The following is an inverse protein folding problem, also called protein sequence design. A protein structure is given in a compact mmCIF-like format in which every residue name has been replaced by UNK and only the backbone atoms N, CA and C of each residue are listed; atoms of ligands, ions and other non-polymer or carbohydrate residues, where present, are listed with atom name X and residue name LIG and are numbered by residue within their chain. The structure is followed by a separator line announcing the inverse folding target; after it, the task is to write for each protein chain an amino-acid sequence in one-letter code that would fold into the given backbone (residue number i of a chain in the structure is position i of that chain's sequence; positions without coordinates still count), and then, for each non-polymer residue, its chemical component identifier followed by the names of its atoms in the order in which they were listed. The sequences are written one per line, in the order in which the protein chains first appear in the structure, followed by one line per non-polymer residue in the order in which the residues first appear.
data_IF_706506828250
#
_entry.id   IF_706506828250
#
_cell.length_a   1.000
_cell.length_b   1.000
_cell.length_c   1.000
_cell.angle_alpha   90.00
_cell.angle_beta   90.00
_cell.angle_gamma   90.00
#
_symmetry.space_group_name_H-M   'P 1'
#
loop_
_entity.id
_entity.type
_entity.pdbx_description
1 polymer ?
#
# COMPACT_ATOMS: atom_id res chain seq x y z
N UNK A 1 -12.28 12.46 47.02
CA UNK A 1 -11.42 11.68 46.24
C UNK A 1 -11.87 11.27 45.09
N UNK A 2 -11.47 11.76 44.06
CA UNK A 2 -11.70 10.76 42.82
C UNK A 2 -12.13 9.18 42.58
N UNK A 3 -13.34 8.52 42.32
CA UNK A 3 -12.86 6.73 41.88
C UNK A 3 -12.63 6.35 41.05
N UNK A 4 -11.07 6.36 41.41
CA UNK A 4 -10.27 5.76 40.94
C UNK A 4 -10.40 4.23 40.86
N UNK A 5 -10.81 3.04 39.93
CA UNK A 5 -10.66 1.67 40.23
C UNK A 5 -9.28 1.35 40.35
N UNK A 6 -9.45 0.75 41.59
CA UNK A 6 -8.15 -0.39 41.91
C UNK A 6 -7.95 -1.21 40.49
N UNK A 7 -6.45 -1.51 40.38
CA UNK A 7 -6.01 -2.41 39.25
C UNK A 7 -6.67 -4.30 39.56
N UNK A 8 -6.93 -5.08 38.94
CA UNK A 8 -7.49 -6.11 39.41
C UNK A 8 -6.43 -6.84 39.92
N UNK A 9 -6.30 -7.35 41.00
CA UNK A 9 -5.44 -8.20 41.70
C UNK A 9 -4.30 -9.24 40.34
N UNK A 10 -3.14 -8.80 41.09
CA UNK A 10 -2.25 -9.60 39.61
C UNK A 10 -2.31 -11.12 39.68
N UNK A 11 -2.87 -11.73 40.78
CA UNK A 11 -2.77 -13.26 41.17
C UNK A 11 -3.34 -13.58 42.01
N UNK A 12 -4.91 -13.80 41.66
CA UNK A 12 -6.29 -14.05 42.69
C UNK A 12 -6.10 -15.37 42.94
N UNK A 13 -5.60 -16.33 42.19
CA UNK A 13 -5.32 -18.05 42.23
C UNK A 13 -4.15 -18.47 41.51
N UNK A 14 -3.60 -19.89 42.52
CA UNK A 14 -2.71 -20.08 42.23
C UNK A 14 -2.44 -20.66 40.38
N UNK A 15 -0.98 -20.05 40.16
CA UNK A 15 -1.35 -20.38 38.28
C UNK A 15 -0.63 -19.02 37.87
N UNK A 16 -0.78 -19.15 36.38
CA UNK A 16 0.04 -18.01 35.51
C UNK A 16 -1.39 -16.95 35.40
N UNK A 17 -0.73 -15.82 35.88
CA UNK A 17 -1.14 -14.23 35.11
C UNK A 17 -2.07 -14.19 34.29
N UNK A 18 -3.48 -13.72 34.72
CA UNK A 18 -4.27 -13.82 33.54
C UNK A 18 -3.73 -12.24 32.72
N UNK A 19 -3.12 -11.35 33.52
CA UNK A 19 -2.57 -10.07 32.85
C UNK A 19 -0.75 -10.51 32.76
N UNK A 20 -0.33 -10.57 32.01
CA UNK A 20 1.37 -10.62 31.92
C UNK A 20 1.63 -9.18 32.57
N UNK A 21 3.05 -10.03 33.52
CA UNK A 21 3.25 -8.99 34.69
C UNK A 21 3.61 -7.46 33.95
N UNK A 22 4.39 -7.00 32.92
CA UNK A 22 4.94 -5.89 31.70
C UNK A 22 3.68 -5.25 32.30
N UNK A 23 2.86 -5.32 31.58
CA UNK A 23 1.36 -4.73 31.18
C UNK A 23 0.31 -4.85 32.36
N UNK A 24 0.63 -5.93 33.64
CA UNK A 24 -0.32 -5.41 34.58
C UNK A 24 0.01 -4.42 35.50
N UNK A 25 1.95 -4.04 36.05
CA UNK A 25 2.75 -3.46 36.15
C UNK A 25 2.57 -1.73 35.66
N UNK A 26 2.53 -1.65 34.44
CA UNK A 26 2.16 -0.56 34.04
C UNK A 26 1.10 0.27 33.95
N UNK A 27 -0.11 -0.44 34.72
CA UNK A 27 -1.45 -0.54 35.01
C UNK A 27 -1.64 -0.27 36.45
N UNK A 28 -0.90 -0.64 37.37
CA UNK A 28 -0.30 -0.29 38.88
C UNK A 28 0.64 1.06 38.69
N UNK A 29 1.09 1.25 38.10
CA UNK A 29 2.01 2.53 37.90
C UNK A 29 1.09 3.82 37.76
N UNK A 30 0.22 3.59 36.61
CA UNK A 30 -0.95 4.69 36.40
C UNK A 30 -1.87 4.56 37.61
N UNK A 31 -1.78 3.61 38.43
CA UNK A 31 -2.81 3.39 39.43
C UNK A 31 -2.63 4.15 40.53
N UNK A 32 -1.29 4.30 40.75
CA UNK A 32 -0.55 4.66 41.85
C UNK A 32 -0.02 6.40 41.92
N UNK A 33 -0.21 6.64 40.64
CA UNK A 33 0.26 8.07 40.12
C UNK A 33 -1.14 8.89 40.64
N UNK A 34 -2.07 8.30 39.92
CA UNK A 34 -4.17 9.17 40.52
C UNK A 34 -3.56 8.77 41.89
N UNK A 35 -3.41 7.37 42.69
CA UNK A 35 -3.79 7.58 44.11
C UNK A 35 -3.13 8.61 44.75
N UNK A 36 -2.22 9.26 44.51
CA UNK A 36 -1.61 10.68 44.82
C UNK A 36 0.11 10.74 44.25
N UNK A 37 0.37 12.49 43.81
CA UNK A 37 1.51 12.51 43.41
C UNK A 37 2.54 12.17 43.92
N UNK A 38 2.91 12.47 45.55
CA UNK A 38 3.93 11.64 46.21
C UNK A 38 3.48 11.02 47.28
N UNK A 39 3.41 9.44 46.89
CA UNK A 39 3.31 8.34 47.72
C UNK A 39 5.19 7.68 48.22
N UNK A 40 5.30 8.17 49.30
CA UNK A 40 6.15 7.09 49.56
C UNK A 40 6.58 6.25 49.46
N UNK A 41 8.34 5.46 49.80
CA UNK A 41 8.23 4.00 49.21
C UNK A 41 7.63 3.17 49.73
N UNK A 42 7.56 3.23 50.97
CA UNK A 42 6.48 2.18 51.53
C UNK A 42 5.04 1.97 51.52
N UNK A 43 4.43 3.93 51.13
CA UNK A 43 3.25 3.66 51.26
C UNK A 43 2.53 3.01 49.56
N UNK A 44 3.60 3.64 48.54
CA UNK A 44 3.54 2.27 47.62
C UNK A 44 3.82 1.18 47.48
N UNK A 45 4.95 0.84 48.33
CA UNK A 45 4.66 -0.93 48.92
C UNK A 45 3.85 -1.77 49.01
N UNK A 46 3.33 -0.73 50.04
CA UNK A 46 1.74 -1.26 50.75
C UNK A 46 0.64 -1.59 49.64
N UNK A 47 0.57 -0.38 48.50
CA UNK A 47 -0.22 -0.31 47.82
C UNK A 47 -0.22 -1.46 46.90
N UNK A 48 1.07 -1.95 46.39
CA UNK A 48 1.91 -2.80 45.62
C UNK A 48 1.19 -3.89 45.87
N UNK A 49 1.36 -4.73 47.21
CA UNK A 49 1.23 -5.81 47.96
C UNK A 49 -0.09 -6.22 47.61
N UNK A 50 -1.42 -4.80 48.38
CA UNK A 50 -2.47 -4.63 48.34
C UNK A 50 -2.86 -5.76 46.83
N UNK A 51 -2.22 -4.86 45.97
CA UNK A 51 -2.81 -5.53 44.24
C UNK A 51 -2.22 -6.64 43.89
N UNK A 52 -1.03 -6.90 44.37
CA UNK A 52 -0.65 -8.27 44.13
C UNK A 52 -1.55 -9.32 44.45
N UNK A 53 -2.62 -9.41 45.60
CA UNK A 53 -3.52 -10.50 45.87
C UNK A 53 -2.68 -11.15 47.05
N UNK A 54 -3.39 -12.33 47.40
CA UNK A 54 -2.76 -13.06 48.57
C UNK A 54 -1.96 -14.06 47.82
N UNK A 55 -2.10 -14.71 46.76
CA UNK A 55 -1.25 -15.52 45.94
C UNK A 55 0.52 -14.73 45.52
N UNK A 56 -0.02 -13.16 44.74
CA UNK A 56 1.48 -12.33 44.47
C UNK A 56 2.02 -12.15 45.84
N UNK A 57 1.50 -11.99 46.84
CA UNK A 57 2.63 -11.75 48.09
C UNK A 57 3.28 -13.33 48.46
N UNK A 58 2.68 -14.35 48.33
CA UNK A 58 3.02 -15.43 48.63
C UNK A 58 4.34 -15.58 47.64
N UNK A 59 4.31 -15.52 46.28
CA UNK A 59 5.45 -15.49 45.86
C UNK A 59 6.54 -14.23 45.86
N UNK A 60 5.82 -13.20 45.75
CA UNK A 60 6.86 -12.33 46.95
C UNK A 60 8.18 -12.78 47.52
N UNK A 61 7.65 -12.97 48.98
CA UNK A 61 8.05 -13.71 49.70
C UNK A 61 8.82 -14.70 49.53
N UNK A 62 8.65 -15.97 48.33
CA UNK A 62 9.77 -17.04 48.20
C UNK A 62 10.15 -16.48 47.20
N UNK A 63 10.45 -15.56 46.43
CA UNK A 63 11.19 -15.31 45.62
C UNK A 63 12.79 -14.61 46.44
N UNK A 64 14.05 -14.80 46.24
CA UNK A 64 14.87 -14.87 46.95
C UNK A 64 15.39 -12.85 46.95
N UNK A 65 15.80 -12.53 47.99
CA UNK A 65 15.82 -11.37 48.05
C UNK A 65 16.84 -10.98 46.84
N UNK A 66 16.50 -9.23 46.95
CA UNK A 66 18.02 -8.59 46.09
C UNK A 66 19.47 -8.56 46.79
N UNK A 67 20.64 -9.05 46.15
CA UNK A 67 22.03 -8.86 47.02
C UNK A 67 21.71 -7.25 47.21
N UNK A 68 22.45 -7.18 48.93
CA UNK A 68 22.71 -5.79 49.33
C UNK A 68 22.82 -4.77 48.34
N UNK A 69 24.02 -5.02 47.16
CA UNK A 69 24.79 -3.87 46.78
C UNK A 69 23.51 -3.77 45.60
N UNK A 70 22.62 -4.69 45.06
CA UNK A 70 21.58 -4.01 44.66
C UNK A 70 20.15 -3.13 44.65
N UNK A 71 20.17 -3.44 45.92
CA UNK A 71 19.47 -2.66 46.91
C UNK A 71 19.54 -1.11 46.80
N UNK A 72 21.22 -0.59 46.94
CA UNK A 72 21.67 0.08 47.40
C UNK A 72 20.80 1.62 46.50
N UNK A 73 20.60 2.90 46.98
CA UNK A 73 19.81 3.75 46.45
C UNK A 73 18.34 3.85 46.25
N UNK A 74 17.96 1.84 45.91
CA UNK A 74 16.65 1.79 46.02
C UNK A 74 15.53 2.33 47.43
N UNK A 75 14.14 2.90 47.04
CA UNK A 75 13.27 2.20 48.35
C UNK A 75 12.36 0.94 48.08
N UNK A 76 11.57 0.98 49.14
CA UNK A 76 11.19 -0.67 49.51
C UNK A 76 10.20 -0.86 48.20
N UNK A 77 9.61 -0.01 47.68
CA UNK A 77 8.98 -0.18 46.44
C UNK A 77 9.77 -0.62 45.64
N UNK A 78 10.45 -0.19 45.22
CA UNK A 78 11.77 -0.33 44.15
C UNK A 78 12.15 -1.52 44.24
N UNK A 79 12.70 -1.81 45.66
CA UNK A 79 13.09 -3.40 45.55
C UNK A 79 12.11 -4.14 45.76
N UNK A 80 11.05 -4.52 45.98
CA UNK A 80 9.88 -5.25 45.59
C UNK A 80 9.60 -5.26 43.95
N UNK A 81 9.75 -4.33 43.57
CA UNK A 81 9.12 -4.25 42.08
C UNK A 81 10.07 -4.89 41.02
N UNK A 82 11.63 -5.00 41.66
CA UNK A 82 12.97 -5.48 41.18
C UNK A 82 12.96 -6.77 41.26
N UNK A 83 12.51 -7.23 42.42
CA UNK A 83 12.27 -8.59 42.36
C UNK A 83 11.29 -9.51 41.40
N UNK A 84 10.04 -8.93 41.72
CA UNK A 84 8.89 -8.96 40.60
C UNK A 84 9.56 -9.37 39.28
N UNK A 85 9.85 -8.08 38.99
CA UNK A 85 10.59 -7.91 37.61
C UNK A 85 11.28 -8.81 36.73
N UNK A 86 12.36 -9.43 38.40
CA UNK A 86 13.35 -10.46 37.74
C UNK A 86 12.59 -12.00 37.84
N UNK A 87 11.76 -12.25 38.57
CA UNK A 87 11.35 -13.36 38.75
C UNK A 87 9.99 -13.66 37.47
N UNK A 88 9.01 -12.26 37.23
CA UNK A 88 8.19 -12.32 35.70
C UNK A 88 8.18 -12.28 34.73
N UNK A 89 9.78 -11.55 34.55
CA UNK A 89 10.16 -10.98 33.15
C UNK A 89 10.88 -12.20 32.79
N UNK A 90 10.67 -12.77 31.14
CA UNK A 90 11.94 -13.69 30.74
C UNK A 90 13.04 -13.00 30.47
N UNK A 91 13.75 -13.85 31.11
CA UNK A 91 15.58 -12.85 30.61
C UNK A 91 15.84 -13.33 29.24
N UNK A 92 15.14 -11.93 28.70
CA UNK A 92 15.04 -11.91 27.33
C UNK A 92 17.03 -11.35 26.74
N UNK A 93 17.25 -12.76 25.82
CA UNK A 93 18.40 -12.49 25.57
C UNK A 93 18.57 -11.38 24.69
N UNK A 94 19.75 -10.27 24.70
CA UNK A 94 19.53 -9.15 23.92
C UNK A 94 20.26 -9.77 22.49
N UNK A 95 20.79 -11.05 22.46
CA UNK A 95 21.11 -11.89 21.51
C UNK A 95 20.38 -12.37 20.64
N UNK A 96 19.50 -12.66 20.98
CA UNK A 96 18.16 -13.73 20.26
C UNK A 96 17.27 -12.07 19.56
N UNK A 97 16.89 -11.23 21.26
CA UNK A 97 16.30 -10.27 19.94
C UNK A 97 17.00 -9.32 18.81
N UNK A 98 17.97 -8.91 18.84
CA UNK A 98 18.41 -8.51 17.72
C UNK A 98 18.88 -9.81 16.57
N UNK A 99 18.69 -11.06 16.75
CA UNK A 99 18.70 -11.72 15.82
C UNK A 99 17.51 -11.88 15.09
N UNK A 100 16.22 -11.81 16.27
CA UNK A 100 14.69 -11.17 15.75
C UNK A 100 14.68 -9.92 14.66
N UNK A 101 15.42 -9.25 14.89
CA UNK A 101 15.18 -7.58 14.73
C UNK A 101 15.65 -8.03 13.00
N UNK A 102 17.29 -8.91 13.18
CA UNK A 102 17.48 -8.57 12.00
C UNK A 102 17.02 -9.67 10.64
N UNK A 103 16.05 -10.37 10.91
CA UNK A 103 15.33 -11.41 10.51
C UNK A 103 13.94 -10.08 9.97
N UNK A 104 13.48 -9.64 10.13
CA UNK A 104 12.49 -8.60 10.39
C UNK A 104 12.32 -7.71 8.82
N UNK A 105 11.93 -9.16 7.79
CA UNK A 105 11.75 -8.44 6.14
C UNK A 105 10.13 -7.39 6.04
N UNK A 106 10.13 -6.67 5.45
CA UNK A 106 8.87 -6.10 4.76
C UNK A 106 7.83 -6.70 4.23
N UNK A 107 6.92 -7.06 4.79
CA UNK A 107 5.63 -8.26 4.16
C UNK A 107 5.60 -7.46 2.83
N UNK A 108 5.17 -8.26 1.57
CA UNK A 108 4.69 -7.58 -0.01
C UNK A 108 3.26 -6.56 0.06
N UNK A 109 2.76 -7.06 1.33
CA UNK A 109 0.92 -5.87 1.71
C UNK A 109 1.16 -5.04 2.72
N UNK A 110 2.49 -4.99 3.18
CA UNK A 110 2.57 -4.39 4.40
C UNK A 110 3.46 -2.51 3.97
N UNK A 111 2.57 -2.03 4.44
CA UNK A 111 2.74 -0.19 4.52
C UNK A 111 3.94 -0.18 5.04
N UNK A 112 4.81 1.09 4.65
CA UNK A 112 5.67 1.68 5.21
C UNK A 112 5.66 1.52 6.53
N UNK A 113 4.93 2.04 7.11
CA UNK A 113 4.21 3.00 8.47
C UNK A 113 4.16 1.46 9.39
N UNK A 114 3.46 0.55 8.84
CA UNK A 114 2.99 -0.53 9.75
C UNK A 114 4.76 -1.36 9.74
N UNK A 115 4.92 -1.07 9.16
CA UNK A 115 6.94 -1.91 8.96
C UNK A 115 7.72 -0.95 10.10
N UNK A 116 7.91 -0.04 9.62
CA UNK A 116 8.49 0.88 10.95
C UNK A 116 8.20 0.48 12.44
N UNK A 117 6.75 0.63 12.30
CA UNK A 117 5.99 0.55 13.76
C UNK A 117 6.56 -0.96 14.51
N UNK A 118 6.54 -1.85 13.89
CA UNK A 118 6.77 -3.39 13.98
C UNK A 118 8.45 -3.26 14.34
N UNK A 119 9.07 -2.51 13.86
CA UNK A 119 10.46 -2.56 13.64
C UNK A 119 11.19 -1.43 14.86
N UNK A 120 10.35 -0.74 15.09
CA UNK A 120 10.43 -0.21 16.89
C UNK A 120 10.11 -0.75 17.69
N UNK A 121 8.74 -1.81 17.76
CA UNK A 121 8.51 -2.11 18.69
C UNK A 121 9.80 -3.73 19.06
N UNK A 122 10.13 -4.07 18.14
CA UNK A 122 11.75 -4.97 17.84
C UNK A 122 12.55 -4.44 18.64
N UNK A 123 12.63 -3.24 18.45
CA UNK A 123 13.80 -2.37 18.78
C UNK A 123 14.14 -2.40 20.19
N UNK A 124 12.93 -2.35 20.93
CA UNK A 124 12.37 -1.43 22.47
C UNK A 124 13.13 -2.79 23.16
N UNK A 125 13.60 -3.98 22.91
CA UNK A 125 14.15 -5.03 23.58
C UNK A 125 15.51 -5.32 23.54
N UNK A 126 16.29 -4.67 22.36
CA UNK A 126 17.44 -5.13 21.62
C UNK A 126 18.38 -4.18 22.31
N UNK A 127 18.52 -3.00 23.43
CA UNK A 127 19.06 -2.06 23.95
C UNK A 127 20.18 -1.76 22.84
N UNK A 128 19.77 -1.08 21.99
CA UNK A 128 20.38 -0.22 21.02
C UNK A 128 20.71 1.13 21.54
N UNK A 129 20.23 1.31 22.70
CA UNK A 129 20.69 2.81 23.38
C UNK A 129 20.14 3.80 22.07
N UNK A 130 21.25 4.70 21.90
CA UNK A 130 21.44 6.37 21.60
C UNK A 130 21.26 5.49 20.00
N UNK A 131 21.65 4.48 19.59
CA UNK A 131 21.98 4.10 18.00
C UNK A 131 20.24 3.45 17.80
N UNK A 132 18.91 3.39 18.73
CA UNK A 132 18.40 2.86 17.85
C UNK A 132 17.59 3.30 16.55
N UNK A 133 17.35 4.96 16.04
CA UNK A 133 17.01 5.24 15.14
C UNK A 133 18.04 4.78 13.97
N UNK A 134 19.39 4.53 13.68
CA UNK A 134 20.71 4.32 12.95
C UNK A 134 19.80 2.99 12.58
N UNK A 135 20.00 1.59 13.66
CA UNK A 135 19.66 0.52 13.36
C UNK A 135 18.09 0.19 12.91
N UNK A 136 17.29 1.10 12.68
CA UNK A 136 16.10 0.94 12.56
C UNK A 136 16.36 1.28 11.14
N UNK A 137 16.35 2.56 10.67
CA UNK A 137 17.07 2.91 9.34
C UNK A 137 17.87 1.54 8.72
N UNK A 138 18.93 1.71 8.85
CA UNK A 138 19.76 0.43 8.39
C UNK A 138 18.79 -0.61 7.90
N UNK A 139 18.24 -1.24 8.72
CA UNK A 139 17.15 -2.37 8.88
C UNK A 139 15.88 -2.34 7.78
N UNK A 140 15.71 -1.14 7.99
CA UNK A 140 14.92 -0.76 6.76
C UNK A 140 14.99 -0.46 5.23
N UNK A 141 16.54 -0.40 4.88
CA UNK A 141 16.96 0.24 3.82
C UNK A 141 17.53 -1.68 3.24
N UNK A 142 17.92 -2.18 4.53
CA UNK A 142 18.26 -3.70 4.33
C UNK A 142 17.34 -4.55 3.47
N UNK A 143 16.39 -4.36 4.40
CA UNK A 143 15.15 -5.78 4.40
C UNK A 143 13.27 -4.89 3.50
N UNK A 144 13.67 -3.66 2.86
CA UNK A 144 12.36 -3.15 2.55
C UNK A 144 11.90 -3.78 1.14
N UNK A 145 10.69 -3.99 0.99
CA UNK A 145 10.47 -4.82 0.03
C UNK A 145 10.30 -4.10 -1.83
N UNK A 146 10.37 -2.77 -1.50
CA UNK A 146 10.38 -2.17 -3.50
C UNK A 146 11.80 -1.96 -3.02
N UNK A 147 12.71 -2.03 -4.20
CA UNK A 147 13.87 -2.15 -4.82
C UNK A 147 13.69 -0.34 -5.20
N UNK A 148 12.67 0.40 -5.93
CA UNK A 148 13.00 1.38 -5.97
C UNK A 148 13.42 2.78 -4.87
N UNK A 149 12.75 2.00 -3.90
CA UNK A 149 12.86 2.82 -2.42
C UNK A 149 14.13 2.58 -2.03
N UNK A 150 15.03 1.62 -2.31
CA UNK A 150 16.31 0.95 -1.84
C UNK A 150 17.22 1.61 -2.88
N UNK A 151 17.07 1.73 -4.18
CA UNK A 151 17.98 2.68 -5.06
C UNK A 151 17.77 4.07 -4.81
N UNK A 152 16.92 4.93 -4.38
CA UNK A 152 16.15 5.99 -3.80
C UNK A 152 17.78 6.52 -2.66
N UNK A 153 17.14 5.42 -2.13
CA UNK A 153 17.82 5.75 -0.41
C UNK A 153 19.77 5.28 -0.56
N UNK A 154 20.14 4.31 -1.61
CA UNK A 154 21.48 4.62 -1.62
C UNK A 154 22.02 5.45 -2.42
N UNK A 155 21.50 6.53 -3.15
CA UNK A 155 22.09 8.02 -3.43
C UNK A 155 21.90 8.89 -2.48
N UNK A 156 21.48 8.36 -1.46
CA UNK A 156 21.58 9.79 -0.02
C UNK A 156 22.41 9.37 1.04
N UNK A 157 23.59 10.18 1.16
CA UNK A 157 24.75 10.28 2.34
C UNK A 157 23.58 10.54 3.25
N UNK A 158 24.13 9.17 3.98
CA UNK A 158 23.50 9.37 5.61
C UNK A 158 22.40 10.16 5.99
N UNK A 159 20.82 9.26 5.16
CA UNK A 159 19.58 10.51 5.68
C UNK A 159 18.75 9.89 7.28
N UNK A 160 18.77 10.61 8.08
CA UNK A 160 17.75 10.51 9.44
C UNK A 160 16.48 9.48 8.65
N UNK A 161 16.06 8.98 9.61
CA UNK A 161 15.15 7.77 9.93
C UNK A 161 14.16 8.79 9.00
N UNK A 162 13.66 9.60 9.82
CA UNK A 162 12.40 10.47 9.28
C UNK A 162 12.78 10.98 7.77
N UNK A 163 13.59 11.11 7.23
CA UNK A 163 13.61 11.42 5.78
C UNK A 163 13.23 9.76 4.89
N UNK A 164 14.38 9.15 5.96
CA UNK A 164 13.99 7.58 4.77
C UNK A 164 12.28 7.11 4.96
N UNK A 165 11.69 7.34 6.00
CA UNK A 165 10.41 7.21 6.14
C UNK A 165 9.18 7.77 4.55
N UNK A 166 9.85 9.00 4.63
CA UNK A 166 9.83 10.34 3.83
C UNK A 166 9.67 10.12 2.72
N UNK A 167 10.59 9.44 2.21
CA UNK A 167 10.75 8.89 0.59
C UNK A 167 9.89 7.81 0.14
N UNK A 168 10.26 6.61 0.96
CA UNK A 168 9.49 5.67 1.06
C UNK A 168 8.16 5.28 1.13
N UNK A 169 7.19 6.59 1.54
CA UNK A 169 6.20 6.76 1.48
C UNK A 169 5.44 7.48 0.31
N UNK A 170 6.18 8.06 -0.40
CA UNK A 170 5.77 9.43 -1.63
C UNK A 170 5.78 7.90 -2.65
N UNK A 171 7.07 7.20 -2.27
CA UNK A 171 7.44 5.86 -3.57
C UNK A 171 6.25 4.77 -3.46
N UNK A 172 5.89 4.77 -2.40
CA UNK A 172 4.97 3.90 -2.03
C UNK A 172 3.45 4.24 -3.03
N UNK A 173 3.17 5.22 -2.43
CA UNK A 173 1.80 6.37 -2.80
C UNK A 173 1.82 6.51 -4.52
N UNK A 174 3.52 6.83 -5.02
CA UNK A 174 3.50 6.87 -6.59
C UNK A 174 3.17 5.61 -6.91
N UNK A 175 3.63 4.54 -6.56
CA UNK A 175 3.34 3.21 -7.05
C UNK A 175 1.94 2.86 -6.64
N UNK A 176 1.21 2.92 -6.14
CA UNK A 176 0.35 2.73 -5.75
C UNK A 176 -1.31 3.53 -7.00
N UNK A 177 -0.60 4.80 -7.42
CA UNK A 177 -1.26 5.67 -7.89
C UNK A 177 -1.10 5.03 -9.30
N UNK A 178 0.08 4.95 -9.80
CA UNK A 178 0.58 3.87 -11.29
C UNK A 178 0.38 2.86 -11.42
N UNK A 179 -0.32 1.76 -10.72
CA UNK A 179 -1.24 0.67 -10.51
C UNK A 179 -2.16 0.77 -10.73
N UNK A 180 -3.27 1.96 -10.17
CA UNK A 180 -4.44 1.98 -10.14
C UNK A 180 -4.79 2.64 -11.70
N UNK A 181 -4.06 3.76 -12.60
CA UNK A 181 -4.01 4.17 -13.55
C UNK A 181 -4.06 2.90 -14.67
N UNK A 182 -3.01 1.79 -14.32
CA UNK A 182 -2.84 0.46 -15.26
C UNK A 182 -3.77 -0.21 -15.02
N UNK A 183 -4.91 -0.32 -14.13
CA UNK A 183 -6.21 -0.90 -13.89
C UNK A 183 -7.22 -0.03 -14.86
N UNK A 184 -7.31 1.14 -14.73
CA UNK A 184 -8.21 1.56 -15.90
C UNK A 184 -7.94 1.76 -17.05
N UNK A 185 -6.30 2.02 -17.26
CA UNK A 185 -5.91 1.11 -19.26
C UNK A 185 -6.63 0.11 -19.19
N UNK A 186 -6.55 -0.93 -18.74
CA UNK A 186 -7.01 -2.11 -19.13
C UNK A 186 -8.35 -2.89 -18.87
N UNK A 187 -9.12 -1.71 -18.09
CA UNK A 187 -10.61 -1.83 -18.35
C UNK A 187 -11.49 -0.86 -19.05
N UNK A 188 -10.69 0.63 -19.79
CA UNK A 188 -10.80 0.97 -21.07
C UNK A 188 -10.58 -0.09 -22.05
N UNK A 189 -9.48 -0.89 -22.22
CA UNK A 189 -8.73 -1.09 -23.55
C UNK A 189 -10.24 -3.15 -23.99
N UNK A 190 -10.41 -3.18 -22.45
CA UNK A 190 -11.29 -4.29 -22.48
C UNK A 190 -13.16 -3.72 -23.01
N UNK A 191 -13.42 -2.61 -22.56
CA UNK A 191 -14.65 -2.37 -22.78
C UNK A 191 -14.27 -1.74 -24.89
N UNK A 192 -13.29 -1.28 -24.91
CA UNK A 192 -13.30 -1.05 -26.45
C UNK A 192 -13.50 -2.72 -27.27
N UNK A 193 -12.79 -3.70 -26.80
CA UNK A 193 -12.63 -4.46 -27.74
C UNK A 193 -13.84 -5.45 -27.80
N UNK A 194 -14.77 -5.17 -26.26
CA UNK A 194 -16.23 -5.46 -26.40
C UNK A 194 -16.74 -4.89 -26.80
N UNK A 195 -17.25 -3.87 -27.12
CA UNK A 195 -17.86 -2.44 -28.09
C UNK A 195 -17.07 -3.04 -29.69
N UNK A 196 -16.03 -3.41 -29.92
CA UNK A 196 -15.75 -3.40 -31.80
C UNK A 196 -16.55 -5.07 -31.70
N UNK A 197 -16.57 -5.59 -30.73
CA UNK A 197 -17.17 -7.46 -31.46
C UNK A 197 -18.59 -7.00 -31.34
N UNK A 198 -19.10 -6.67 -30.76
CA UNK A 198 -20.69 -6.05 -30.89
C UNK A 198 -20.99 -5.53 -31.72
N UNK A 199 -19.95 -5.01 -32.51
CA UNK A 199 -20.24 -4.04 -33.57
C UNK A 199 -20.03 -4.82 -35.06
N UNK A 200 -19.19 -5.82 -34.65
CA UNK A 200 -19.06 -6.56 -35.83
C UNK A 200 -20.16 -7.51 -35.65
N UNK A 201 -20.99 -8.18 -34.91
CA UNK A 201 -22.09 -8.99 -34.86
C UNK A 201 -23.38 -8.26 -35.34
N UNK A 202 -23.81 -6.86 -35.21
CA UNK A 202 -24.52 -5.91 -36.03
C UNK A 202 -24.13 -5.65 -37.50
N UNK A 203 -22.94 -5.97 -38.13
CA UNK A 203 -22.74 -5.79 -39.33
C UNK A 203 -23.03 -7.34 -39.60
N UNK A 204 -22.89 -8.09 -38.83
CA UNK A 204 -23.38 -9.96 -39.58
C UNK A 204 -24.75 -9.60 -40.07
N UNK A 205 -25.50 -9.36 -38.59
CA UNK A 205 -26.84 -9.74 -38.89
C UNK A 205 -27.49 -8.77 -39.98
N UNK A 206 -26.96 -7.09 -39.98
CA UNK A 206 -27.30 -6.90 -41.51
C UNK A 206 -27.11 -7.43 -42.72
N UNK A 207 -25.91 -7.63 -43.23
CA UNK A 207 -25.53 -8.45 -43.83
C UNK A 207 -26.79 -10.24 -44.06
N UNK A 208 -27.50 -10.23 -43.36
CA UNK A 208 -28.27 -11.57 -43.15
C UNK A 208 -29.98 -11.10 -43.95
N UNK A 209 -29.95 -9.94 -43.24
CA UNK A 209 -31.48 -9.60 -43.32
C UNK A 209 -31.71 -8.42 -44.80
N UNK A 210 -30.44 -8.28 -45.58
CA UNK A 210 -30.01 -7.96 -46.84
C UNK A 210 -30.43 -8.70 -47.74
N UNK A 211 -30.03 -10.28 -47.18
CA UNK A 211 -30.29 -11.23 -48.02
C UNK A 211 -31.42 -12.35 -47.98
N UNK A 212 -32.52 -11.94 -46.77
CA UNK A 212 -33.57 -12.47 -46.60
C UNK A 212 -34.37 -11.25 -47.92
N UNK A 213 -34.23 -10.20 -47.71
CA UNK A 213 -35.48 -8.94 -48.49
C UNK A 213 -35.30 -9.47 -49.72
N UNK A 214 -34.56 -10.14 -50.28
CA UNK A 214 -34.53 -9.91 -51.72
C UNK A 214 -35.26 -11.30 -52.12
N UNK A 215 -35.65 -12.75 -51.04
CA UNK A 215 -36.15 -13.55 -51.90
C UNK A 215 -37.70 -13.26 -51.50
N UNK A 216 -38.45 -12.35 -50.81
CA UNK A 216 -39.60 -11.93 -50.77
C UNK A 216 -40.32 -11.12 -52.11
N UNK A 217 -39.68 -11.11 -52.99
CA UNK A 217 -39.93 -9.65 -54.58
C UNK A 217 -39.44 -10.98 -56.07
N UNK A 218 -39.67 -12.07 -55.62
CA UNK A 218 -39.92 -13.03 -56.73
C UNK A 218 -41.59 -13.01 -57.40
N UNK A 219 -41.82 -12.46 -58.26
CA UNK A 219 -43.31 -12.58 -58.90
C UNK A 219 -43.98 -13.74 -59.41
N UNK A 220 -44.53 -14.44 -58.77
CA UNK A 220 -45.18 -15.38 -59.92
C UNK A 220 -45.47 -15.18 -61.10
N UNK A 221 -45.15 -16.80 -61.50
CA UNK A 221 -45.76 -16.42 -63.24
C UNK A 221 -46.06 -18.28 -63.37
N UNK A 222 -47.25 -18.33 -63.17
CA UNK A 222 -47.29 -19.70 -63.49
C UNK A 222 -47.16 -20.41 -65.11
N UNK A 223 -46.92 -21.59 -64.98
CA UNK A 223 -47.54 -22.72 -65.39
C UNK A 223 -47.00 -23.61 -65.70
N UNK A 224 -47.96 -24.38 -66.19
CA UNK A 224 -48.27 -26.21 -66.07
C UNK A 224 -47.36 -26.70 -66.97
N UNK A 225 -47.27 -27.94 -66.58
CA UNK A 225 -46.49 -28.92 -67.71
C UNK A 225 -45.64 -29.81 -67.75
N UNK A 226 -45.11 -31.15 -67.86
CA UNK A 226 -44.20 -31.83 -68.62
C UNK A 226 -42.85 -31.86 -67.95
N UNK A 227 -42.55 -33.20 -68.35
CA UNK A 227 -41.00 -33.60 -67.66
C UNK A 227 -40.38 -33.18 -69.09
N UNK A 228 -38.46 -32.92 -68.55
CA UNK A 228 -37.71 -33.72 -68.48
C UNK A 228 -36.55 -33.45 -68.46
N UNK A 229 -35.62 -34.27 -68.10
CA UNK A 229 -33.65 -34.27 -67.67
C UNK A 229 -33.34 -33.55 -69.43
N UNK A 230 -32.58 -33.23 -69.20
CA UNK A 230 -31.46 -32.76 -70.66
C UNK A 230 -30.88 -31.38 -70.31
N UNK A 231 -28.84 -32.14 -69.71
CA UNK A 231 -27.91 -31.38 -69.69
C UNK A 231 -27.37 -30.53 -71.25
N UNK A 232 -27.34 -28.82 -71.17
CA UNK A 232 -26.56 -28.41 -72.17
C UNK A 232 -25.84 -27.12 -71.22
N UNK A 233 -24.23 -27.14 -70.90
CA UNK A 233 -23.36 -26.27 -71.63
C UNK A 233 -23.49 -24.58 -71.37
N UNK A 234 -22.58 -24.06 -70.56
CA UNK A 234 -22.31 -22.59 -70.30
C UNK A 234 -23.03 -21.42 -71.83
N UNK A 235 -23.11 -20.79 -71.59
CA UNK A 235 -23.01 -19.50 -72.38
C UNK A 235 -22.82 -18.23 -70.88
N UNK A 236 -21.86 -17.26 -72.04
CA UNK A 236 -21.36 -16.49 -70.59
C UNK A 236 -22.37 -15.07 -70.34
N UNK A 237 -22.09 -14.73 -69.19
CA UNK A 237 -22.89 -13.45 -69.04
C UNK A 237 -21.86 -11.93 -68.93
N UNK A 238 -21.70 -11.88 -69.36
CA UNK A 238 -20.88 -10.58 -69.25
C UNK A 238 -21.54 -9.69 -67.95
N UNK A 239 -20.76 -9.59 -66.78
CA UNK A 239 -21.07 -8.55 -65.55
C UNK A 239 -20.36 -7.16 -66.21
N UNK A 240 -20.72 -5.97 -66.07
CA UNK A 240 -20.62 -4.76 -65.86
C UNK A 240 -19.71 -4.71 -65.09
N UNK A 241 -18.49 -4.49 -65.07
CA UNK A 241 -17.48 -3.97 -64.61
C UNK A 241 -17.29 -2.54 -63.08
N UNK A 242 -18.56 -1.78 -64.02
CA UNK A 242 -18.47 -0.36 -63.14
C UNK A 242 -19.54 -0.41 -62.07
N UNK A 243 -20.28 -1.53 -61.33
CA UNK A 243 -21.20 -1.59 -60.44
C UNK A 243 -20.69 -2.06 -58.98
N UNK A 244 -19.20 -2.95 -59.33
CA UNK A 244 -18.68 -3.59 -58.33
C UNK A 244 -17.64 -2.48 -58.11
N UNK A 245 -16.84 -1.62 -58.85
CA UNK A 245 -16.24 -0.61 -58.83
C UNK A 245 -16.89 0.93 -58.26
N UNK A 246 -18.18 0.89 -58.44
CA UNK A 246 -19.01 2.03 -57.43
C UNK A 246 -18.90 1.68 -56.41
N UNK A 247 -19.05 0.42 -55.51
CA UNK A 247 -19.54 -0.06 -54.41
C UNK A 247 -18.27 -0.39 -53.40
N UNK A 248 -16.94 -0.66 -54.08
CA UNK A 248 -15.78 -0.54 -53.25
C UNK A 248 -14.99 0.66 -53.19
N UNK A 249 -15.49 1.74 -54.30
CA UNK A 249 -14.81 3.27 -54.01
C UNK A 249 -16.35 3.60 -52.86
N UNK A 250 -16.84 3.42 -52.36
CA UNK A 250 -18.41 3.76 -51.25
C UNK A 250 -17.72 3.38 -50.20
N UNK A 251 -16.87 1.87 -50.26
CA UNK A 251 -16.87 1.68 -48.48
C UNK A 251 -15.26 2.12 -48.43
N UNK A 252 -15.09 2.49 -49.62
CA UNK A 252 -13.27 3.24 -49.20
C UNK A 252 -13.55 4.77 -48.87
N UNK A 253 -14.95 5.11 -49.36
CA UNK A 253 -14.75 6.91 -48.96
C UNK A 253 -15.42 6.91 -47.43
N UNK A 254 -15.54 5.55 -46.75
CA UNK A 254 -16.83 5.81 -45.64
C UNK A 254 -15.69 5.47 -44.86
N UNK A 255 -14.68 4.40 -44.94
CA UNK A 255 -13.21 4.31 -44.28
C UNK A 255 -12.46 5.32 -44.15
N UNK A 256 -12.24 6.08 -45.52
CA UNK A 256 -11.33 7.28 -45.08
C UNK A 256 -12.03 8.51 -44.28
N UNK A 257 -13.37 8.80 -44.50
CA UNK A 257 -14.04 9.71 -43.47
C UNK A 257 -14.11 9.39 -42.03
N UNK A 258 -14.39 8.03 -41.23
CA UNK A 258 -13.91 7.80 -40.32
C UNK A 258 -12.73 7.67 -39.76
N UNK A 259 -11.80 7.06 -40.73
CA UNK A 259 -10.29 7.66 -40.44
C UNK A 259 -9.90 9.09 -40.18
N UNK A 260 -10.56 10.12 -40.86
CA UNK A 260 -10.56 11.66 -41.04
C UNK A 260 -11.01 12.00 -39.22
N UNK A 261 -12.49 11.30 -38.89
CA UNK A 261 -12.91 12.45 -37.75
C UNK A 261 -12.07 11.52 -36.64
N UNK A 262 -11.51 10.40 -36.65
CA UNK A 262 -10.35 10.40 -35.64
C UNK A 262 -9.54 10.58 -35.10
N UNK A 263 -8.49 10.99 -36.36
CA UNK A 263 -7.58 12.30 -36.69
C UNK A 263 -8.08 13.51 -36.12
N UNK A 264 -9.12 14.36 -37.25
CA UNK A 264 -9.44 15.50 -35.69
C UNK A 264 -10.25 15.36 -34.34
N UNK A 265 -10.47 14.21 -34.05
CA UNK A 265 -10.38 13.83 -32.82
C UNK A 265 -9.57 13.73 -31.60
N UNK A 266 -8.68 13.18 -32.84
CA UNK A 266 -6.59 13.23 -31.55
C UNK A 266 -6.08 14.63 -31.90
N UNK A 267 -6.59 15.14 -33.09
CA UNK A 267 -5.74 16.83 -33.53
C UNK A 267 -6.25 17.87 -31.87
N UNK A 268 -7.99 17.14 -32.04
CA UNK A 268 -8.87 18.25 -30.75
C UNK A 268 -8.28 17.76 -29.45
N UNK A 269 -7.79 16.93 -29.40
CA UNK A 269 -7.44 16.35 -27.57
C UNK A 269 -6.17 16.71 -27.74
N UNK A 270 -5.35 16.60 -28.48
CA UNK A 270 -3.87 17.00 -29.14
C UNK A 270 -3.89 18.81 -28.23
N UNK A 271 -4.62 19.57 -28.97
CA UNK A 271 -4.86 21.08 -29.14
C UNK A 271 -5.23 21.48 -27.33
N UNK A 272 -6.21 20.82 -26.51
CA UNK A 272 -6.57 20.91 -25.38
C UNK A 272 -5.39 20.55 -24.10
N UNK A 273 -4.28 19.61 -24.44
CA UNK A 273 -3.38 20.03 -23.79
C UNK A 273 -2.01 20.62 -24.15
N UNK A 274 -1.95 21.19 -24.96
CA UNK A 274 -1.34 22.20 -25.50
C UNK A 274 -0.82 23.12 -24.66
N UNK A 275 -1.78 24.13 -23.84
CA UNK A 275 -1.54 24.74 -23.35
C UNK A 275 -0.94 24.94 -22.15
N UNK A 276 -1.45 23.21 -21.11
CA UNK A 276 -1.12 22.89 -20.13
C UNK A 276 0.36 22.47 -20.06
N UNK A 277 0.93 21.84 -21.37
CA UNK A 277 2.14 21.51 -21.73
C UNK A 277 3.15 23.10 -21.34
N UNK A 278 2.64 23.78 -22.67
CA UNK A 278 3.35 25.16 -22.33
C UNK A 278 3.15 25.95 -20.67
N UNK A 279 2.29 26.03 -19.88
CA UNK A 279 2.32 26.70 -18.43
C UNK A 279 3.27 25.49 -17.51
N UNK A 280 3.40 24.14 -17.70
CA UNK A 280 4.23 23.71 -16.73
C UNK A 280 5.61 23.55 -17.51
N UNK A 281 6.05 24.07 -18.62
CA UNK A 281 7.65 23.99 -19.28
C UNK A 281 7.36 25.64 -18.80
N UNK A 282 6.65 26.90 -18.87
CA UNK A 282 7.27 27.97 -17.87
C UNK A 282 7.14 28.10 -16.67
N UNK A 283 6.47 27.48 -15.97
CA UNK A 283 7.06 26.85 -14.18
C UNK A 283 8.28 26.65 -14.11
N UNK A 284 8.36 25.29 -14.92
CA UNK A 284 9.53 24.83 -15.12
C UNK A 284 11.33 25.84 -15.41
N UNK A 285 10.78 26.82 -16.06
CA UNK A 285 12.02 27.81 -16.62
C UNK A 285 11.90 29.10 -14.78
N UNK A 286 10.82 29.18 -14.49
CA UNK A 286 10.86 29.54 -12.93
C UNK A 286 11.48 28.99 -11.80
N UNK A 287 11.51 28.06 -11.66
CA UNK A 287 11.86 27.26 -10.91
C UNK A 287 13.12 27.06 -11.41
N UNK A 288 14.23 26.79 -12.40
CA UNK A 288 15.12 26.58 -12.76
C UNK A 288 16.02 28.10 -12.75
N UNK A 289 15.39 29.49 -12.50
CA UNK A 289 16.22 30.57 -12.57
C UNK A 289 16.11 30.64 -10.84
N UNK A 290 14.78 30.69 -10.62
CA UNK A 290 15.32 30.39 -8.50
C UNK A 290 16.26 29.24 -8.16
N UNK A 291 16.41 28.47 -8.35
CA UNK A 291 17.89 27.74 -8.52
C UNK A 291 19.45 28.06 -8.54
N UNK A 292 19.13 29.07 -9.83
CA UNK A 292 20.18 29.53 -10.28
C UNK A 292 20.26 30.83 -9.56
N UNK A 293 19.26 31.42 -8.60
CA UNK A 293 19.63 32.59 -8.04
C UNK A 293 20.44 32.28 -6.65
N UNK A 294 19.49 30.79 -6.15
CA UNK A 294 19.95 30.65 -4.47
C UNK A 294 21.57 29.75 -4.75
N UNK A 295 21.90 29.51 -5.94
CA UNK A 295 23.22 28.72 -6.15
C UNK A 295 24.26 30.26 -6.12
N UNK A 296 23.76 31.27 -6.48
CA UNK A 296 24.17 32.11 -6.72
C UNK A 296 24.77 33.34 -5.59
N UNK A 297 23.67 33.31 -4.22
CA UNK A 297 23.96 33.38 -3.47
C UNK A 297 24.75 32.28 -2.24
N UNK A 298 24.67 31.42 -2.48
CA UNK A 298 25.40 30.13 -1.85
C UNK A 298 26.61 30.78 -1.91
N UNK A 299 26.99 30.88 -3.61
CA UNK A 299 28.36 31.13 -3.79
C UNK A 299 28.76 32.04 -3.08
N UNK A 300 28.12 33.23 -3.21
CA UNK A 300 28.95 34.38 -2.54
C UNK A 300 28.53 34.51 -0.82
N UNK A 301 28.27 33.45 0.00
CA UNK A 301 28.51 33.18 1.41
C UNK A 301 29.63 32.77 1.54
N UNK A 302 30.23 31.58 0.36
CA UNK A 302 31.63 30.92 0.95
C UNK A 302 32.74 31.28 0.67
N UNK A 303 32.82 32.35 -0.35
CA UNK A 303 34.17 33.05 -0.23
C UNK A 303 34.42 34.69 0.68
#
# INVERSE_FOLDING_TARGET
MQNVTAPPFFLSDPGEPVIKWKKWKNIFENYARVCGTNLSGERKQALLLHCLGGEGQEVLENIPPLLQADQRGLNEYEICARQLDLHYLPKISTIMERYHFGLREQGKEESVEEYITALRKLASSCKFGALVEERIRDQFVLRCCSDKVREELWLKDEPPLDEVVSIAKRVEHMLKCVGELSKAHKEDKVSVKAQEAECQVIQKDEKEKKYEGVREKGVVIENSAGKTQGNRRLEDCDGDPARDIQMETGLLRAVQAKLTERVDDAESSLTSIRPSLANVQEQLKIVQAKVRDLKAMVESTEG
#
